data_IF_232008714291
#
_entry.id   IF_232008714291
#
_cell.length_a   1.000
_cell.length_b   1.000
_cell.length_c   1.000
_cell.angle_alpha   90.00
_cell.angle_beta   90.00
_cell.angle_gamma   90.00
#
_symmetry.space_group_name_H-M   'P 1'
#
loop_
_entity.id
_entity.type
_entity.pdbx_description
1 polymer ?
#
# COMPACT_ATOMS: atom_id res chain seq x y z
N UNK A 1 26.85 -5.91 -47.86
CA UNK A 1 26.49 -4.62 -47.00
C UNK A 1 25.57 -3.79 -47.38
N UNK A 2 24.83 -3.56 -48.55
CA UNK A 2 23.92 -2.72 -49.12
C UNK A 2 22.68 -2.55 -49.06
N UNK A 3 22.04 -3.57 -48.73
CA UNK A 3 20.63 -3.87 -48.41
C UNK A 3 20.08 -3.58 -47.20
N UNK A 4 21.37 -3.12 -46.17
CA UNK A 4 20.80 -2.82 -44.72
C UNK A 4 20.54 -1.05 -44.98
N UNK A 5 21.73 -0.22 -46.05
CA UNK A 5 21.09 0.77 -46.15
C UNK A 5 19.97 1.26 -46.76
N UNK A 6 19.34 0.05 -47.61
CA UNK A 6 18.30 0.62 -48.00
C UNK A 6 16.99 1.05 -46.93
N UNK A 7 17.32 -0.16 -46.53
CA UNK A 7 15.90 0.09 -45.57
C UNK A 7 15.97 0.93 -44.32
N UNK A 8 17.17 1.20 -43.86
CA UNK A 8 17.45 2.60 -43.34
C UNK A 8 16.73 3.98 -43.87
N UNK A 9 17.12 3.62 -44.97
CA UNK A 9 16.95 4.84 -46.21
C UNK A 9 15.44 5.25 -46.24
N UNK A 10 14.67 4.23 -46.58
CA UNK A 10 13.52 4.01 -46.46
C UNK A 10 12.54 4.39 -45.34
N UNK A 11 13.43 3.52 -44.05
CA UNK A 11 12.58 3.99 -42.82
C UNK A 11 12.73 5.50 -42.12
N UNK A 12 14.03 5.82 -42.45
CA UNK A 12 14.18 7.29 -42.75
C UNK A 12 13.30 8.27 -43.27
N UNK A 13 12.87 7.44 -44.69
CA UNK A 13 11.89 8.58 -45.52
C UNK A 13 10.34 8.58 -45.21
N UNK A 14 9.89 7.12 -44.78
CA UNK A 14 8.71 7.36 -44.14
C UNK A 14 8.83 7.71 -42.67
N UNK A 15 9.55 7.77 -41.78
CA UNK A 15 9.18 9.02 -40.76
C UNK A 15 9.20 10.55 -41.15
N UNK A 16 10.30 10.87 -42.31
CA UNK A 16 9.93 12.61 -42.94
C UNK A 16 9.02 12.29 -43.45
N UNK A 17 7.88 11.59 -44.33
CA UNK A 17 6.61 11.93 -44.70
C UNK A 17 5.57 11.39 -43.74
N UNK A 18 5.61 11.05 -42.63
CA UNK A 18 4.89 10.82 -41.43
C UNK A 18 4.70 12.51 -40.17
N UNK A 19 5.69 13.14 -40.78
CA UNK A 19 5.70 14.40 -39.90
C UNK A 19 4.36 14.98 -40.86
N UNK A 20 3.06 14.32 -40.09
CA UNK A 20 2.54 15.11 -40.40
C UNK A 20 1.79 16.66 -41.58
N UNK A 21 0.51 16.68 -42.35
CA UNK A 21 -0.06 17.84 -42.24
C UNK A 21 -0.49 18.79 -41.74
N UNK A 22 -0.17 18.71 -40.81
CA UNK A 22 -1.37 19.37 -39.60
C UNK A 22 -0.87 20.42 -39.24
N UNK A 23 -1.39 21.92 -39.18
CA UNK A 23 -1.22 23.18 -39.68
C UNK A 23 -2.25 23.65 -38.08
N UNK A 24 -2.03 24.72 -37.90
CA UNK A 24 -2.53 25.69 -36.28
C UNK A 24 -2.64 24.66 -35.08
N UNK A 25 -3.96 25.24 -34.84
CA UNK A 25 -4.23 23.83 -33.16
C UNK A 25 -3.94 22.90 -33.58
N UNK A 26 -4.19 21.69 -34.72
CA UNK A 26 -4.30 20.78 -34.51
C UNK A 26 -3.11 20.16 -34.47
N UNK A 27 -1.40 20.70 -34.92
CA UNK A 27 -0.55 20.65 -34.68
C UNK A 27 0.23 20.84 -33.16
N UNK A 28 -0.59 21.98 -32.54
CA UNK A 28 -0.13 21.92 -30.98
C UNK A 28 -1.16 20.94 -30.04
N UNK A 29 -2.28 20.31 -30.46
CA UNK A 29 -2.71 19.44 -30.20
C UNK A 29 -2.05 17.97 -29.79
N UNK A 30 -0.99 17.41 -31.04
CA UNK A 30 -0.75 16.49 -31.31
C UNK A 30 0.86 16.40 -30.66
N UNK A 31 1.39 17.90 -30.37
CA UNK A 31 2.51 17.94 -29.90
C UNK A 31 2.17 17.65 -27.90
N UNK A 32 1.10 18.60 -27.76
CA UNK A 32 0.41 18.36 -26.03
C UNK A 32 0.48 17.29 -25.52
N UNK A 33 -0.50 16.36 -26.82
CA UNK A 33 -0.61 15.00 -26.65
C UNK A 33 0.35 14.15 -26.31
N UNK A 34 1.51 14.15 -26.81
CA UNK A 34 2.79 13.22 -27.45
C UNK A 34 4.08 13.96 -25.71
N UNK A 35 3.70 15.22 -25.42
CA UNK A 35 4.00 15.67 -24.71
C UNK A 35 3.80 15.38 -23.08
N UNK A 36 2.56 14.78 -22.92
CA UNK A 36 1.43 14.61 -21.66
C UNK A 36 1.76 13.02 -21.86
N UNK A 37 2.04 12.60 -22.82
CA UNK A 37 2.25 10.49 -22.87
C UNK A 37 3.37 10.62 -22.57
N UNK A 38 4.30 11.29 -23.03
CA UNK A 38 6.56 11.53 -22.92
C UNK A 38 6.51 11.73 -20.94
N UNK A 39 5.83 12.45 -20.50
CA UNK A 39 5.86 13.04 -19.17
C UNK A 39 4.79 11.68 -18.31
N UNK A 40 3.76 11.43 -18.63
CA UNK A 40 3.15 9.81 -18.28
C UNK A 40 4.34 8.66 -18.25
N UNK A 41 5.03 8.44 -19.39
CA UNK A 41 5.47 7.64 -19.89
C UNK A 41 7.10 7.73 -18.57
N UNK A 42 7.86 9.19 -18.83
CA UNK A 42 8.71 9.30 -18.34
C UNK A 42 8.70 8.93 -16.60
N UNK A 43 7.46 9.33 -16.31
CA UNK A 43 7.25 8.87 -14.53
C UNK A 43 6.67 7.90 -14.32
N UNK A 44 6.50 6.74 -15.16
CA UNK A 44 6.19 5.42 -15.12
C UNK A 44 7.81 4.89 -14.83
N UNK A 45 8.07 5.26 -15.61
CA UNK A 45 9.74 4.38 -16.02
C UNK A 45 10.46 4.59 -14.40
N UNK A 46 10.10 6.26 -13.90
CA UNK A 46 11.31 6.93 -12.41
C UNK A 46 10.16 5.92 -11.51
N UNK A 47 9.20 6.16 -11.17
CA UNK A 47 8.28 5.33 -10.24
C UNK A 47 8.67 3.82 -10.71
N UNK A 48 8.84 3.07 -11.71
CA UNK A 48 8.89 1.84 -11.43
C UNK A 48 10.45 1.54 -11.31
N UNK A 49 11.80 2.74 -12.05
CA UNK A 49 12.86 2.16 -11.37
C UNK A 49 13.35 2.83 -9.70
N UNK A 50 12.99 3.36 -9.07
CA UNK A 50 12.32 3.53 -7.62
C UNK A 50 11.47 2.28 -7.34
N UNK A 51 10.81 1.80 -7.14
CA UNK A 51 10.26 0.50 -7.18
C UNK A 51 11.10 -0.69 -7.17
N UNK A 52 11.77 -0.59 -7.95
CA UNK A 52 12.29 -1.82 -8.27
C UNK A 52 13.96 -1.74 -7.66
N UNK A 53 14.35 -0.45 -7.11
CA UNK A 53 15.39 0.07 -6.15
C UNK A 53 15.44 0.10 -5.42
N UNK A 54 14.06 0.12 -4.38
CA UNK A 54 14.18 0.17 -2.98
C UNK A 54 13.34 -0.89 -2.39
N UNK A 55 13.38 -1.91 -3.40
CA UNK A 55 12.77 -3.41 -2.91
C UNK A 55 14.47 -3.90 -2.66
N UNK A 56 15.22 -4.14 -1.09
CA UNK A 56 16.32 -4.27 -0.66
C UNK A 56 16.06 -6.05 -0.36
N UNK A 57 14.73 -6.70 -0.75
CA UNK A 57 14.52 -8.13 -0.65
C UNK A 57 14.98 -8.66 -1.84
N UNK A 58 15.13 -10.11 -2.23
CA UNK A 58 15.45 -11.05 -2.72
C UNK A 58 14.56 -11.03 -3.78
N UNK A 59 14.58 -10.61 -4.90
CA UNK A 59 13.54 -11.03 -6.40
C UNK A 59 12.47 -9.49 -6.60
N UNK A 60 12.98 -8.79 -6.41
CA UNK A 60 11.96 -7.42 -6.70
C UNK A 60 10.33 -8.12 -7.80
N UNK A 61 11.10 -8.74 -8.69
CA UNK A 61 10.42 -9.19 -9.72
C UNK A 61 8.82 -10.56 -9.77
N UNK A 62 9.29 -11.83 -8.82
CA UNK A 62 8.73 -12.31 -7.82
C UNK A 62 7.88 -11.46 -6.97
N UNK A 63 8.40 -10.12 -6.28
CA UNK A 63 6.72 -9.63 -5.15
C UNK A 63 6.21 -8.88 -6.69
N UNK A 64 6.78 -8.22 -7.52
CA UNK A 64 5.72 -7.19 -8.08
C UNK A 64 4.98 -8.55 -8.92
N UNK A 65 5.01 -9.66 -9.33
CA UNK A 65 4.16 -10.49 -9.61
C UNK A 65 3.11 -11.30 -9.10
N UNK A 66 3.92 -11.31 -7.59
CA UNK A 66 2.64 -11.60 -6.56
C UNK A 66 1.49 -10.41 -6.06
N UNK A 67 2.25 -9.33 -6.54
CA UNK A 67 1.22 -8.23 -5.54
C UNK A 67 0.08 -8.20 -7.56
N UNK A 68 1.18 -8.73 -8.84
CA UNK A 68 -0.12 -8.79 -9.92
C UNK A 68 -1.37 -9.63 -9.70
N UNK A 69 -0.75 -10.73 -9.54
CA UNK A 69 -1.70 -12.03 -8.79
C UNK A 69 -2.90 -11.63 -7.82
N UNK A 70 -2.33 -11.07 -6.67
CA UNK A 70 -3.25 -10.91 -5.72
C UNK A 70 -4.49 -9.53 -6.39
N UNK A 71 -4.25 -9.10 -7.07
CA UNK A 71 -4.77 -8.05 -7.84
C UNK A 71 -5.51 -8.49 -8.46
N UNK A 72 -5.37 -9.45 -9.26
CA UNK A 72 -5.91 -10.14 -10.31
C UNK A 72 -7.43 -11.17 -9.45
N UNK A 73 -6.73 -11.35 -7.95
CA UNK A 73 -7.97 -12.30 -7.41
C UNK A 73 -8.80 -11.67 -6.23
N UNK A 74 -8.45 -10.18 -6.30
CA UNK A 74 -8.67 -9.46 -5.56
C UNK A 74 -10.53 -9.22 -6.47
N UNK A 75 -11.75 -9.42 -5.34
CA UNK A 75 -13.07 -9.22 -5.35
C UNK A 75 -13.50 -7.70 -5.83
N UNK A 76 -14.27 -7.24 -6.46
CA UNK A 76 -14.87 -6.11 -6.84
C UNK A 76 -16.00 -5.81 -5.91
N UNK A 77 -16.71 -5.13 -5.37
CA UNK A 77 -17.50 -4.61 -4.21
C UNK A 77 -18.31 -5.76 -4.27
N UNK A 78 -18.94 -6.16 -3.43
CA UNK A 78 -20.23 -7.27 -3.56
C UNK A 78 -20.11 -8.06 -4.09
N UNK A 79 -18.88 -8.23 -4.71
CA UNK A 79 -18.65 -9.59 -5.30
C UNK A 79 -17.72 -11.14 -3.95
N UNK A 80 -18.10 -12.58 -4.52
CA UNK A 80 -17.41 -13.28 -3.65
C UNK A 80 -16.20 -13.87 -4.23
N UNK A 81 -15.00 -13.43 -3.73
CA UNK A 81 -13.78 -14.10 -3.93
C UNK A 81 -13.64 -15.42 -4.73
N UNK A 82 -12.74 -15.87 -5.48
CA UNK A 82 -12.88 -17.15 -6.54
C UNK A 82 -12.07 -17.89 -5.62
N UNK A 83 -13.19 -19.59 -5.41
CA UNK A 83 -12.60 -20.22 -4.40
C UNK A 83 -11.08 -21.00 -4.50
N UNK A 84 -10.82 -20.89 -5.74
CA UNK A 84 -9.42 -21.11 -5.68
C UNK A 84 -8.14 -20.02 -6.26
N UNK A 85 -8.85 -18.48 -5.40
CA UNK A 85 -7.72 -17.47 -5.50
C UNK A 85 -6.41 -18.07 -4.58
N UNK A 86 -6.47 -18.72 -3.60
CA UNK A 86 -5.86 -19.03 -2.31
C UNK A 86 -5.04 -20.12 -2.95
N UNK A 87 -5.79 -21.05 -3.77
CA UNK A 87 -4.43 -21.57 -4.20
C UNK A 87 -3.64 -21.83 -5.36
N UNK A 88 -4.37 -20.48 -6.32
CA UNK A 88 -3.31 -19.74 -7.48
C UNK A 88 -2.40 -18.85 -6.84
N UNK A 89 -2.60 -18.19 -5.87
CA UNK A 89 -1.93 -17.04 -5.42
C UNK A 89 -0.76 -17.75 -4.37
N UNK A 90 -1.13 -18.97 -3.20
CA UNK A 90 -0.54 -19.46 -1.99
C UNK A 90 -0.07 -20.64 -2.52
N UNK A 91 -0.45 -21.64 -3.15
CA UNK A 91 -0.54 -23.15 -3.54
C UNK A 91 0.70 -23.63 -3.39
N UNK A 92 1.39 -23.28 -3.71
CA UNK A 92 3.24 -23.48 -3.42
C UNK A 92 3.60 -23.20 -2.04
N UNK A 93 3.31 -22.34 -1.19
CA UNK A 93 3.59 -22.08 0.34
C UNK A 93 2.19 -20.60 0.59
N UNK A 94 1.61 -21.27 1.96
CA UNK A 94 2.05 -22.16 2.81
C UNK A 94 1.56 -23.38 2.02
N UNK A 95 0.67 -23.46 1.04
CA UNK A 95 0.25 -24.76 0.54
C UNK A 95 -1.66 -24.49 -0.29
N UNK A 96 -1.88 -25.08 -0.96
CA UNK A 96 -3.51 -25.47 -1.44
C UNK A 96 -4.56 -25.07 -0.62
N UNK A 97 -4.66 -25.78 0.68
CA UNK A 97 -5.37 -25.76 1.74
C UNK A 97 -4.58 -25.43 3.16
N UNK A 98 -4.13 -24.38 3.58
CA UNK A 98 -3.41 -24.33 4.67
C UNK A 98 -4.47 -24.30 5.35
N UNK A 99 -3.92 -24.98 7.01
CA UNK A 99 -4.84 -24.64 8.12
C UNK A 99 -3.89 -22.77 8.99
N UNK A 100 -4.34 -22.48 9.97
CA UNK A 100 -4.17 -21.54 10.78
C UNK A 100 -2.85 -21.40 11.51
N UNK A 101 -1.90 -22.63 11.52
CA UNK A 101 -0.92 -22.74 12.01
C UNK A 101 0.11 -22.63 11.18
N UNK A 102 0.13 -23.21 9.75
CA UNK A 102 0.70 -23.00 8.41
C UNK A 102 0.52 -21.48 7.90
N UNK A 103 -0.35 -21.43 7.93
CA UNK A 103 -0.52 -19.79 7.56
C UNK A 103 0.31 -19.39 8.88
N UNK A 104 0.32 -19.29 10.07
CA UNK A 104 1.20 -18.84 10.93
C UNK A 104 2.51 -18.51 11.27
N UNK A 105 2.89 -19.90 10.63
CA UNK A 105 4.37 -20.21 10.19
C UNK A 105 4.73 -19.32 9.26
N UNK A 106 3.93 -19.58 8.16
CA UNK A 106 4.47 -18.53 6.91
C UNK A 106 4.48 -16.90 6.90
N UNK A 107 3.32 -16.55 7.53
CA UNK A 107 3.63 -14.89 7.98
C UNK A 107 4.85 -15.08 8.56
N UNK A 108 5.05 -15.62 9.99
CA UNK A 108 6.07 -15.19 11.06
C UNK A 108 7.56 -15.36 10.21
N UNK A 109 7.72 -16.32 9.17
CA UNK A 109 9.13 -16.35 8.53
C UNK A 109 8.83 -14.95 7.38
N UNK A 110 7.66 -14.74 7.04
CA UNK A 110 7.76 -13.56 5.94
C UNK A 110 8.06 -12.10 6.83
N UNK A 111 7.67 -11.68 7.90
CA UNK A 111 8.06 -10.84 8.78
C UNK A 111 9.14 -10.97 9.64
N UNK A 112 10.22 -12.20 9.82
CA UNK A 112 11.16 -11.82 10.05
C UNK A 112 12.13 -11.62 8.67
N UNK A 113 11.82 -12.07 7.52
CA UNK A 113 12.57 -11.20 6.20
C UNK A 113 12.02 -9.70 5.85
N UNK A 114 11.28 -9.30 6.42
CA UNK A 114 11.35 -8.19 7.38
C UNK A 114 9.93 -7.18 6.65
N UNK A 115 9.65 -7.77 5.39
CA UNK A 115 8.06 -6.63 4.91
C UNK A 115 7.09 -7.82 4.15
N UNK A 116 5.74 -8.80 4.94
CA UNK A 116 4.90 -9.64 4.46
C UNK A 116 4.02 -8.68 3.83
N UNK A 117 3.07 -9.60 2.82
CA UNK A 117 1.82 -9.18 2.30
C UNK A 117 0.70 -9.30 2.97
N UNK A 118 0.13 -8.85 3.40
CA UNK A 118 -1.61 -9.07 4.16
C UNK A 118 -2.36 -8.62 3.15
N UNK A 119 -2.84 -9.29 2.19
CA UNK A 119 -3.85 -9.46 1.29
C UNK A 119 -4.95 -9.33 1.41
N UNK A 120 -5.87 -9.56 0.68
CA UNK A 120 -7.44 -9.92 0.91
C UNK A 120 -7.38 -11.45 0.64
N UNK A 121 -7.02 -12.23 -0.34
CA UNK A 121 -6.82 -13.34 -0.48
C UNK A 121 -6.39 -13.94 0.88
N UNK A 122 -5.37 -14.03 1.26
CA UNK A 122 -4.67 -14.15 2.78
C UNK A 122 -5.64 -13.95 4.04
N UNK A 123 -6.36 -12.37 4.14
CA UNK A 123 -7.21 -12.06 5.03
C UNK A 123 -8.48 -13.00 4.91
N UNK A 124 -9.21 -13.15 3.61
CA UNK A 124 -10.42 -14.15 3.89
C UNK A 124 -9.98 -15.20 4.24
N UNK A 125 -9.06 -16.13 3.93
CA UNK A 125 -8.83 -17.26 4.10
C UNK A 125 -8.44 -17.19 5.96
N UNK A 126 -7.55 -16.15 6.26
CA UNK A 126 -7.56 -16.87 7.98
C UNK A 126 -9.23 -16.39 8.63
N UNK A 127 -9.95 -15.46 7.89
CA UNK A 127 -11.48 -15.06 8.45
C UNK A 127 -12.54 -16.22 8.54
N UNK A 128 -11.97 -16.67 7.14
CA UNK A 128 -12.81 -18.10 6.84
C UNK A 128 -12.25 -19.40 8.13
N UNK A 129 -10.90 -19.69 8.47
CA UNK A 129 -10.24 -20.51 9.49
C UNK A 129 -10.81 -20.51 11.24
N UNK A 130 -10.92 -18.57 11.13
CA UNK A 130 -10.68 -18.15 12.89
C UNK A 130 -11.87 -17.42 12.80
N UNK A 131 -12.48 -16.85 12.02
CA UNK A 131 -13.57 -15.48 11.98
C UNK A 131 -13.15 -14.55 12.57
N UNK A 132 -12.04 -14.47 12.31
CA UNK A 132 -11.08 -13.10 12.90
C UNK A 132 -9.88 -12.62 12.38
N UNK A 133 -8.93 -12.16 11.91
CA UNK A 133 -7.47 -11.61 12.35
C UNK A 133 -7.17 -11.75 13.87
N UNK A 134 -6.39 -12.71 14.26
CA UNK A 134 -5.72 -12.73 15.11
C UNK A 134 -4.52 -13.48 15.49
N UNK A 135 -3.93 -13.62 16.63
CA UNK A 135 -2.46 -14.33 17.09
C UNK A 135 -2.53 -16.04 16.18
N UNK A 136 -3.92 -16.92 16.10
CA UNK A 136 -4.01 -17.99 16.09
C UNK A 136 -3.43 -17.83 13.96
N UNK A 137 -3.07 -16.71 13.82
CA UNK A 137 -2.76 -17.02 11.96
C UNK A 137 -1.64 -15.69 11.75
N UNK A 138 -2.26 -14.82 12.32
CA UNK A 138 -1.09 -13.55 12.43
C UNK A 138 -0.14 -13.61 13.50
N UNK A 139 1.26 -13.76 12.99
CA UNK A 139 2.02 -13.37 14.76
C UNK A 139 1.75 -12.34 15.23
N UNK A 140 2.28 -12.65 16.66
CA UNK A 140 1.90 -11.22 17.21
C UNK A 140 2.79 -10.06 17.70
N UNK A 141 2.85 -8.89 17.45
CA UNK A 141 3.37 -7.89 17.09
C UNK A 141 2.61 -6.57 16.74
N UNK A 142 3.56 -5.39 17.11
CA UNK A 142 3.15 -3.99 16.13
C UNK A 142 3.49 -4.05 14.94
N UNK A 143 2.64 -3.96 13.90
CA UNK A 143 3.17 -3.63 12.41
C UNK A 143 2.54 -2.34 12.01
N UNK A 144 3.73 -2.00 10.94
CA UNK A 144 3.69 -1.26 10.29
C UNK A 144 2.31 -1.56 8.88
N UNK A 145 1.60 -1.09 8.62
CA UNK A 145 0.47 -1.50 7.49
C UNK A 145 0.96 -0.13 6.81
N UNK A 146 1.20 -0.59 5.61
CA UNK A 146 1.44 0.68 4.75
C UNK A 146 0.64 0.02 3.02
N UNK A 147 0.21 0.74 2.43
CA UNK A 147 -0.75 0.71 0.76
C UNK A 147 -2.18 0.42 1.42
N UNK A 148 -2.79 0.58 0.40
CA UNK A 148 -4.29 -0.42 0.23
C UNK A 148 -3.95 -0.03 -1.37
N UNK A 149 -3.84 -1.24 -2.40
CA UNK A 149 -3.86 -1.43 -2.94
C UNK A 149 -5.09 -2.50 -3.59
N UNK A 150 -6.33 -1.75 -4.03
CA UNK A 150 -7.59 -2.23 -4.58
C UNK A 150 -8.39 -1.62 -6.08
N UNK A 151 -8.26 -2.36 -6.55
CA UNK A 151 -9.52 -1.81 -7.89
C UNK A 151 -10.23 -0.65 -7.51
N UNK A 152 -10.32 0.76 -7.80
CA UNK A 152 -11.18 1.44 -7.32
C UNK A 152 -12.47 1.16 -7.96
N UNK A 153 -13.60 1.39 -8.11
CA UNK A 153 -14.91 0.91 -7.97
C UNK A 153 -15.35 1.32 -9.97
N UNK A 154 -16.05 0.99 -10.33
CA UNK A 154 -16.12 1.25 -11.64
C UNK A 154 -16.44 3.20 -12.12
N UNK A 155 -16.15 3.87 -12.40
CA UNK A 155 -15.12 3.10 -14.10
C UNK A 155 -13.72 3.30 -14.04
N UNK A 156 -13.16 3.22 -12.75
CA UNK A 156 -11.70 3.42 -12.78
C UNK A 156 -10.95 2.17 -12.31
N UNK A 157 -11.73 0.64 -12.25
CA UNK A 157 -11.21 -0.41 -11.81
C UNK A 157 -10.45 -0.64 -13.14
N UNK A 158 -10.50 -0.33 -14.41
CA UNK A 158 -9.04 -0.61 -15.33
C UNK A 158 -8.21 0.14 -15.76
N UNK A 159 -8.32 1.13 -15.32
CA UNK A 159 -7.55 2.29 -15.14
C UNK A 159 -6.02 2.43 -13.89
N UNK A 160 -7.25 2.05 -12.84
CA UNK A 160 -6.33 1.74 -11.59
C UNK A 160 -5.80 0.85 -11.07
N UNK A 161 -6.88 -0.16 -11.69
CA UNK A 161 -5.70 -1.82 -11.43
C UNK A 161 -4.52 -1.93 -11.54
N UNK A 162 -4.26 -1.48 -12.79
CA UNK A 162 -3.28 -1.60 -13.73
C UNK A 162 -1.61 -0.25 -13.46
N UNK A 163 -2.82 0.81 -13.73
CA UNK A 163 -1.63 1.79 -14.27
C UNK A 163 -1.20 3.32 -13.41
N UNK A 164 -2.78 3.65 -12.39
CA UNK A 164 -2.50 4.60 -11.97
C UNK A 164 -2.18 4.84 -10.65
N UNK A 165 -2.00 3.33 -10.04
CA UNK A 165 -1.93 2.93 -8.55
C UNK A 165 -0.10 3.30 -8.41
N UNK A 166 0.89 3.34 -9.06
CA UNK A 166 2.18 3.51 -9.02
C UNK A 166 2.63 4.82 -9.16
N UNK A 167 1.64 6.10 -9.70
CA UNK A 167 1.61 6.79 -10.05
C UNK A 167 1.28 8.67 -9.18
N UNK A 168 0.17 8.24 -8.91
CA UNK A 168 -0.51 9.34 -8.22
C UNK A 168 -1.24 9.54 -6.53
N UNK A 169 -0.72 8.14 -6.18
CA UNK A 169 -1.72 8.32 -4.81
C UNK A 169 -0.59 8.64 -3.92
N UNK A 170 0.10 9.09 -2.91
CA UNK A 170 0.65 8.85 -1.42
C UNK A 170 0.21 7.83 -0.30
N UNK A 171 0.84 6.78 -0.27
CA UNK A 171 0.53 5.46 0.99
C UNK A 171 -0.10 6.00 2.31
N UNK A 172 -0.79 6.10 2.55
CA UNK A 172 -1.52 6.04 4.34
C UNK A 172 -0.70 4.97 4.91
N UNK A 173 -0.44 4.62 5.92
CA UNK A 173 0.22 3.77 6.83
C UNK A 173 -1.15 3.68 8.05
N UNK A 174 -1.09 2.66 8.72
CA UNK A 174 -2.08 2.44 9.99
C UNK A 174 -0.65 1.99 10.99
N UNK A 175 -1.39 1.67 11.79
CA UNK A 175 -0.97 0.54 12.87
C UNK A 175 -1.15 -0.69 13.16
N UNK A 176 -1.29 -1.52 12.83
CA UNK A 176 -1.90 -2.93 13.05
C UNK A 176 -1.15 -3.77 14.51
N UNK A 177 -1.95 -3.73 15.91
CA UNK A 177 -1.26 -4.56 16.64
C UNK A 177 -2.33 -5.47 16.68
N UNK A 178 -1.17 -6.75 16.71
CA UNK A 178 -1.55 -8.28 16.96
C UNK A 178 -1.41 -8.53 18.68
N UNK A 179 -2.33 -8.51 19.25
CA UNK A 179 -2.09 -9.21 20.90
C UNK A 179 -2.25 -10.84 20.56
N UNK A 180 -0.79 -11.25 21.58
CA UNK A 180 -0.97 -12.26 21.90
C UNK A 180 -1.93 -13.19 22.10
N UNK A 181 -3.03 -12.50 22.77
CA UNK A 181 -4.90 -13.21 23.43
C UNK A 181 -5.93 -12.34 22.84
N UNK A 182 -6.98 -12.35 21.58
CA UNK A 182 -7.38 -11.48 21.55
C UNK A 182 -7.77 -10.98 19.69
N UNK A 183 -8.45 -10.33 19.15
CA UNK A 183 -8.54 -10.01 18.23
C UNK A 183 -7.73 -8.72 17.70
N UNK A 184 -7.04 -8.62 16.64
CA UNK A 184 -6.28 -7.39 16.19
C UNK A 184 -7.21 -6.27 16.59
N UNK A 185 -5.96 -5.42 16.36
CA UNK A 185 -6.50 -3.92 16.23
C UNK A 185 -5.76 -2.68 15.28
N UNK A 186 -6.51 -2.14 14.37
CA UNK A 186 -6.36 -1.43 13.96
C UNK A 186 -5.91 0.07 14.33
N UNK A 187 -5.25 0.81 14.02
CA UNK A 187 -5.38 2.32 14.42
C UNK A 187 -4.96 3.02 13.19
N UNK A 188 -5.64 4.23 12.56
CA UNK A 188 -5.69 5.05 11.58
C UNK A 188 -5.54 6.51 12.08
N UNK A 189 -4.92 6.93 11.11
CA UNK A 189 -5.09 8.80 11.70
C UNK A 189 -5.34 9.07 10.18
N UNK A 190 -6.24 10.35 10.20
CA UNK A 190 -6.87 10.59 8.86
C UNK A 190 -7.78 12.12 9.56
N UNK A 191 -8.50 12.71 8.26
CA UNK A 191 -9.15 13.56 8.28
C UNK A 191 -10.04 13.21 9.15
N UNK A 192 -11.14 14.22 9.98
CA UNK A 192 -12.39 13.68 10.44
C UNK A 192 -13.52 13.60 9.84
N UNK A 193 -13.32 13.88 9.00
CA UNK A 193 -14.46 13.57 7.48
C UNK A 193 -14.53 12.45 6.96
N UNK A 194 -12.96 11.51 6.73
CA UNK A 194 -12.87 9.98 6.14
C UNK A 194 -13.87 8.52 7.32
N UNK A 195 -13.55 9.94 8.86
CA UNK A 195 -14.54 8.65 10.12
C UNK A 195 -15.46 9.22 10.50
N UNK A 196 -16.43 9.64 9.23
CA UNK A 196 -17.67 10.20 9.17
C UNK A 196 -18.47 11.72 9.74
N UNK A 197 -17.28 12.16 10.44
CA UNK A 197 -17.37 13.26 11.20
C UNK A 197 -17.42 14.38 10.46
N UNK A 198 -18.67 15.05 10.68
CA UNK A 198 -19.19 16.04 9.67
C UNK A 198 -18.59 17.87 10.53
N UNK A 199 -18.26 17.71 11.88
CA UNK A 199 -17.80 19.17 13.21
C UNK A 199 -16.96 20.15 12.40
N UNK A 200 -15.74 19.30 11.90
CA UNK A 200 -14.64 19.94 11.19
C UNK A 200 -13.67 18.87 10.49
N UNK A 201 -14.48 19.22 9.00
CA UNK A 201 -14.05 17.91 7.97
C UNK A 201 -12.19 18.08 7.86
N UNK A 202 -11.58 19.03 7.64
CA UNK A 202 -9.96 19.37 7.65
C UNK A 202 -9.70 18.88 8.52
N UNK A 203 -9.99 18.77 9.86
CA UNK A 203 -9.07 18.29 11.48
C UNK A 203 -8.60 16.83 11.42
N UNK A 204 -7.17 16.86 11.63
CA UNK A 204 -6.67 15.52 11.47
C UNK A 204 -7.13 14.78 13.12
N UNK A 205 -7.71 13.31 13.17
CA UNK A 205 -8.56 12.29 14.06
C UNK A 205 -7.60 11.58 13.97
N UNK A 206 -7.86 10.41 15.05
CA UNK A 206 -7.55 8.90 14.71
C UNK A 206 -8.63 8.39 15.46
N UNK A 207 -8.48 6.67 14.95
CA UNK A 207 -9.33 5.89 15.27
C UNK A 207 -8.90 4.59 15.50
N UNK A 208 -9.52 4.30 16.80
CA UNK A 208 -8.90 2.70 17.27
C UNK A 208 -10.52 1.49 17.06
N UNK A 209 -9.74 0.62 16.27
CA UNK A 209 -11.55 -0.10 16.12
C UNK A 209 -10.20 -1.49 15.91
N UNK A 210 -11.37 -2.47 16.47
CA UNK A 210 -10.95 -3.71 15.58
C UNK A 210 -10.21 -3.71 14.01
N UNK A 211 -9.88 -4.85 13.56
CA UNK A 211 -9.21 -4.91 12.32
C UNK A 211 -9.99 -5.32 11.45
N UNK A 212 -10.72 -4.57 10.43
CA UNK A 212 -11.61 -4.47 9.65
C UNK A 212 -11.05 -4.77 8.12
N UNK A 213 -10.95 -5.65 7.43
CA UNK A 213 -10.77 -6.38 6.12
C UNK A 213 -11.24 -5.58 5.07
N UNK A 214 -12.61 -4.54 5.93
CA UNK A 214 -13.11 -3.91 4.48
C UNK A 214 -13.16 -2.47 5.02
N UNK A 215 -12.36 -1.88 5.56
CA UNK A 215 -12.18 -0.29 6.42
C UNK A 215 -11.89 0.14 5.16
N UNK A 216 -12.83 1.22 4.64
CA UNK A 216 -12.69 2.42 3.40
C UNK A 216 -12.11 3.51 4.03
N UNK A 217 -10.73 3.38 4.96
CA UNK A 217 -10.46 4.53 4.91
C UNK A 217 -9.45 5.78 4.22
N UNK A 218 -9.92 5.03 3.09
CA UNK A 218 -8.33 5.68 2.08
C UNK A 218 -8.96 6.08 0.75
N UNK A 219 -8.50 6.62 -0.06
CA UNK A 219 -8.62 7.07 -1.69
C UNK A 219 -8.69 5.99 -2.23
N UNK A 220 -8.82 4.77 -1.90
CA UNK A 220 -9.04 3.52 -3.16
C UNK A 220 -9.98 2.91 -2.99
N UNK A 221 -10.69 2.72 -4.01
CA UNK A 221 -12.36 2.06 -4.02
C UNK A 221 -12.34 0.52 -4.23
N UNK A 222 -11.31 -0.19 -3.49
CA UNK A 222 -11.05 -1.25 -3.44
C UNK A 222 -10.57 -1.89 -2.50
N UNK A 223 -10.99 -3.54 -2.28
CA UNK A 223 -9.85 -4.71 -1.22
C UNK A 223 -8.56 -4.35 -1.48
N UNK A 224 -8.04 -4.38 0.23
CA UNK A 224 -6.51 -3.99 -0.20
C UNK A 224 -5.18 -4.83 -0.47
N UNK A 225 -4.32 -4.94 -0.70
CA UNK A 225 -3.45 -4.95 -0.28
C UNK A 225 -2.37 -4.09 0.62
N UNK A 226 -2.28 -4.75 1.69
CA UNK A 226 -1.12 -4.28 2.46
C UNK A 226 0.25 -4.78 2.95
N UNK A 227 1.45 -4.11 2.76
CA UNK A 227 2.65 -4.17 2.95
C UNK A 227 2.65 -4.15 4.37
N UNK A 228 3.20 -5.12 5.02
CA UNK A 228 3.60 -5.04 6.80
C UNK A 228 4.89 -5.33 6.97
N UNK A 229 5.22 -4.19 7.78
CA UNK A 229 6.72 -4.28 8.53
C UNK A 229 6.31 -4.62 10.01
N UNK A 230 6.82 -5.50 10.37
CA UNK A 230 6.98 -6.10 12.02
C UNK A 230 7.84 -4.60 12.66
N UNK A 231 7.45 -4.02 13.21
CA UNK A 231 8.46 -3.15 14.58
C UNK A 231 8.43 -3.98 15.31
N UNK A 232 7.78 -4.64 16.40
CA UNK A 232 8.47 -5.50 17.24
C UNK A 232 7.79 -6.64 18.17
N UNK A 233 8.13 -7.54 17.97
CA UNK A 233 7.01 -8.71 18.77
C UNK A 233 7.42 -8.97 20.15
N UNK A 234 8.23 -7.66 21.10
CA UNK A 234 8.36 -7.95 22.09
C UNK A 234 6.93 -8.03 22.88
N UNK A 235 6.78 -9.20 24.24
CA UNK A 235 5.14 -8.93 24.81
C UNK A 235 4.94 -8.57 25.09
N UNK A 236 6.09 -7.48 26.66
CA UNK A 236 5.69 -6.30 27.23
C UNK A 236 5.21 -5.19 26.23
N UNK A 237 5.86 -4.53 25.05
CA UNK A 237 5.25 -4.24 24.28
C UNK A 237 4.08 -3.81 23.58
N UNK A 238 3.24 -5.32 22.84
CA UNK A 238 2.50 -5.38 22.64
C UNK A 238 1.50 -5.42 23.59
N UNK A 239 1.68 -6.05 24.77
CA UNK A 239 0.87 -6.21 25.68
C UNK A 239 0.25 -4.11 25.93
N UNK A 240 1.50 -3.76 26.24
CA UNK A 240 1.24 -2.03 26.06
C UNK A 240 0.54 -1.13 24.72
N UNK A 241 0.37 -2.06 23.58
CA UNK A 241 0.37 -1.21 22.35
C UNK A 241 -1.34 -0.58 22.89
N UNK A 242 -2.42 -1.06 23.24
CA UNK A 242 -3.50 -0.42 22.78
C UNK A 242 -3.20 1.24 24.03
N UNK A 243 -3.45 0.82 25.05
CA UNK A 243 -3.29 1.97 25.84
C UNK A 243 -2.12 2.87 25.11
N UNK A 244 -0.94 3.06 24.47
CA UNK A 244 -0.22 3.82 24.01
C UNK A 244 -1.04 4.35 23.23
N UNK A 245 -1.76 3.46 22.33
CA UNK A 245 -2.79 4.12 21.70
C UNK A 245 -3.72 4.88 21.40
N UNK A 246 -4.47 5.11 22.95
CA UNK A 246 -5.37 5.71 23.10
C UNK A 246 -4.96 6.63 23.53
N UNK A 247 -3.64 6.83 24.62
CA UNK A 247 -2.40 8.26 24.77
C UNK A 247 -2.73 8.85 23.50
N UNK A 248 -1.77 7.95 22.86
CA UNK A 248 -1.83 8.77 21.30
C UNK A 248 -2.78 9.46 20.56
N UNK A 249 -3.99 8.79 20.57
CA UNK A 249 -5.20 9.36 20.12
C UNK A 249 -6.22 10.70 21.01
N UNK A 250 -5.77 10.43 22.33
CA UNK A 250 -6.42 11.82 22.64
C UNK A 250 -5.32 13.27 22.78
N UNK A 251 -3.91 12.56 22.47
CA UNK A 251 -3.19 13.66 22.33
C UNK A 251 -3.26 14.37 21.22
N UNK A 252 -3.30 13.51 19.85
CA UNK A 252 -3.71 14.24 18.46
C UNK A 252 -4.80 15.35 18.04
N UNK A 253 -6.11 14.66 19.34
CA UNK A 253 -7.61 15.17 19.65
C UNK A 253 -7.29 16.70 20.31
N UNK A 254 -5.85 16.86 21.52
CA UNK A 254 -6.19 18.08 21.62
C UNK A 254 -4.79 19.00 21.18
N UNK A 255 -3.99 18.57 20.44
CA UNK A 255 -3.24 18.87 19.45
C UNK A 255 -4.30 19.71 18.76
N UNK A 256 -5.60 19.64 17.80
CA UNK A 256 -6.38 20.13 17.32
C UNK A 256 -5.72 20.47 15.60
N UNK A 257 -4.87 19.69 15.25
CA UNK A 257 -4.02 19.28 14.02
C UNK A 257 -5.06 19.51 12.63
N UNK A 258 -4.40 20.85 11.88
CA UNK A 258 -4.83 20.18 10.21
C UNK A 258 -4.28 19.65 9.53
N UNK A 259 -5.27 18.87 8.22
CA UNK A 259 -4.56 18.07 7.73
C UNK A 259 -3.90 19.19 6.33
N UNK A 260 -2.58 19.04 6.52
CA UNK A 260 -2.37 19.57 5.15
C UNK A 260 -1.34 18.85 4.21
N UNK A 261 -1.07 19.68 3.13
CA UNK A 261 -0.42 18.62 1.93
C UNK A 261 1.42 19.19 2.43
N UNK A 262 1.46 19.88 3.19
CA UNK A 262 2.08 20.44 3.84
C UNK A 262 2.56 21.03 5.58
N UNK A 263 1.54 20.04 6.01
CA UNK A 263 1.61 20.25 7.79
C UNK A 263 1.54 18.79 7.92
N UNK A 264 1.76 18.28 9.46
CA UNK A 264 1.35 17.03 9.96
C UNK A 264 0.48 16.02 8.93
N UNK A 265 0.59 15.32 8.36
CA UNK A 265 -0.36 14.54 7.78
C UNK A 265 -0.75 13.09 8.62
N UNK A 266 -1.23 12.32 8.36
CA UNK A 266 -1.95 10.58 8.72
C UNK A 266 0.07 10.29 9.16
N UNK A 267 0.49 10.13 7.75
CA UNK A 267 1.93 9.39 8.10
C UNK A 267 2.50 9.71 9.41
N UNK A 268 3.01 11.19 9.08
CA UNK A 268 3.67 12.04 9.93
C UNK A 268 3.33 11.35 11.27
N UNK A 269 1.96 11.85 11.42
CA UNK A 269 1.30 11.47 12.99
C UNK A 269 1.98 9.80 12.97
N UNK A 270 1.33 8.81 12.53
CA UNK A 270 1.65 7.43 13.20
C UNK A 270 3.59 7.39 13.10
N UNK A 271 3.77 7.63 12.69
CA UNK A 271 5.84 7.59 12.75
C UNK A 271 6.10 8.51 13.76
N UNK A 272 5.87 9.23 14.50
CA UNK A 272 6.16 9.88 15.79
C UNK A 272 5.51 9.12 16.84
N UNK A 273 4.30 8.69 16.75
CA UNK A 273 3.53 8.24 17.62
C UNK A 273 4.25 6.67 17.79
N UNK A 274 5.00 5.95 16.72
CA UNK A 274 5.71 5.02 17.19
C UNK A 274 6.24 5.34 18.01
N UNK A 275 7.28 6.65 17.43
CA UNK A 275 8.53 7.15 17.87
C UNK A 275 8.61 7.48 19.15
N UNK A 276 7.87 8.03 19.91
CA UNK A 276 7.65 8.74 21.36
C UNK A 276 7.16 7.71 22.43
N UNK A 277 6.93 6.64 21.52
CA UNK A 277 6.41 5.21 22.05
C UNK A 277 7.82 4.61 22.56
N UNK A 278 8.50 4.47 22.03
CA UNK A 278 9.81 3.87 21.55
C UNK A 278 9.85 2.58 20.82
N UNK A 279 8.61 2.41 20.02
CA UNK A 279 8.60 0.88 19.55
C UNK A 279 9.73 1.23 18.19
N UNK A 280 9.98 2.30 17.52
CA UNK A 280 10.63 2.56 16.74
C UNK A 280 12.29 3.68 17.40
N UNK A 281 12.90 3.61 16.60
CA UNK A 281 14.07 4.68 16.64
C UNK A 281 13.84 5.26 15.28
N UNK A 282 14.09 6.42 15.17
CA UNK A 282 14.54 7.65 13.99
C UNK A 282 15.66 6.53 12.54
N UNK A 283 16.03 6.07 13.09
CA UNK A 283 16.97 5.25 11.76
C UNK A 283 16.13 4.29 11.00
N UNK A 284 15.44 3.72 12.43
CA UNK A 284 14.27 2.29 11.69
C UNK A 284 12.92 3.21 11.25
N UNK A 285 12.72 4.60 11.74
CA UNK A 285 11.62 4.90 10.89
C UNK A 285 11.83 6.01 9.22
N UNK A 286 13.18 6.27 9.46
CA UNK A 286 13.75 6.24 7.91
C UNK A 286 13.98 5.61 7.22
N UNK A 287 14.46 4.12 7.71
CA UNK A 287 14.05 3.33 6.62
C UNK A 287 13.24 2.74 6.46
N UNK A 288 12.17 2.70 7.30
CA UNK A 288 10.36 2.52 6.52
C UNK A 288 10.51 3.34 5.86
N UNK A 289 10.41 4.94 5.63
CA UNK A 289 10.30 5.80 4.71
C UNK A 289 10.37 5.05 3.05
N UNK A 290 11.43 4.33 3.15
CA UNK A 290 12.31 3.87 2.11
C UNK A 290 11.74 2.82 1.41
N UNK A 291 11.23 2.26 2.70
CA UNK A 291 10.53 0.37 2.56
C UNK A 291 8.89 0.56 1.94
N UNK A 292 8.32 1.88 2.62
CA UNK A 292 7.02 1.96 2.51
C UNK A 292 6.41 3.41 1.86
N UNK A 293 7.85 4.06 1.31
CA UNK A 293 7.26 5.15 0.51
C UNK A 293 6.47 5.98 0.90
N UNK A 294 6.07 6.03 2.22
CA UNK A 294 5.17 7.42 3.03
C UNK A 294 6.30 8.21 3.32
N UNK A 295 5.86 9.18 2.77
CA UNK A 295 7.14 10.55 2.65
C UNK A 295 6.44 11.57 3.98
N UNK A 296 5.63 11.47 5.48
CA UNK A 296 5.20 11.72 6.34
C UNK A 296 5.96 10.95 7.53
N UNK A 297 6.15 9.58 7.06
CA UNK A 297 6.70 9.08 7.77
C UNK A 297 7.56 9.26 8.78
N UNK A 298 8.28 9.88 8.28
CA UNK A 298 9.97 10.25 8.21
C UNK A 298 10.22 11.29 9.01
N UNK A 299 9.52 12.05 9.15
CA UNK A 299 9.44 14.01 9.28
C UNK A 299 9.44 13.51 10.67
N UNK A 300 10.07 14.71 10.83
CA UNK A 300 10.82 15.43 12.22
C UNK A 300 9.77 15.20 13.29
N UNK A 301 9.69 15.20 14.54
CA UNK A 301 8.67 15.12 15.46
C UNK A 301 8.17 16.40 16.59
N UNK A 302 9.24 17.08 15.96
CA UNK A 302 9.58 18.32 16.71
C UNK A 302 8.38 19.15 16.18
#
# INVERSE_FOLDING_TARGET
MEQRASLQRRFIQRVRQARHPLTGWRRWAVIAGQATLGVIGLFAVVNLVLSLSTFRGEQPLARTVQEIRVLWFSPLDDQPMSPNAFATVYGDEPGAAPDSAAIHAFLEQEAEDGVFLLDQVMVDRIVSLNGRVDARAVPSGIYVGAHALGPDGLPFVPVTKFLAQYLLFPRHAYILVVPAEGEAISFSASQNAKFDITVNPEQLAARIAPYDAQAYDFPSSGQALHEMTRITNDPARVAGAEEMLKQAQARLQAEDLRYGLLAPNSNTVIGCLLERAGAIDQATRSSILLALRAPGFGAACD
#
